data_IF_802934988545
#
_entry.id   IF_802934988545
#
_cell.length_a   1.000
_cell.length_b   1.000
_cell.length_c   1.000
_cell.angle_alpha   90.00
_cell.angle_beta   90.00
_cell.angle_gamma   90.00
#
_symmetry.space_group_name_H-M   'P 1'
#
loop_
_entity.id
_entity.type
_entity.pdbx_description
1 polymer ?
#
# COMPACT_ATOMS: atom_id res chain seq x y z
N UNK A 1 6.53 17.56 3.46
CA UNK A 1 6.32 16.93 4.45
C UNK A 1 5.01 15.95 3.11
N UNK A 2 5.00 14.64 3.23
CA UNK A 2 4.46 13.29 2.83
C UNK A 2 2.89 13.24 3.79
N UNK A 3 1.64 13.48 2.67
CA UNK A 3 0.44 13.60 3.00
C UNK A 3 -0.68 12.67 2.37
N UNK A 4 -1.34 11.93 3.31
CA UNK A 4 -2.01 10.72 2.62
C UNK A 4 -3.39 11.52 3.39
N UNK A 5 -4.62 10.89 2.40
CA UNK A 5 -5.74 11.01 2.64
C UNK A 5 -6.71 9.94 3.48
N UNK A 6 -7.10 10.03 4.45
CA UNK A 6 -7.59 9.19 5.68
C UNK A 6 -8.96 9.21 4.99
N UNK A 7 -9.39 7.91 4.49
CA UNK A 7 -10.62 7.37 3.74
C UNK A 7 -11.46 7.24 5.05
N UNK A 8 -11.24 7.39 6.13
CA UNK A 8 -12.73 7.14 7.33
C UNK A 8 -12.47 8.81 7.74
N UNK A 9 -11.75 9.62 7.38
CA UNK A 9 -12.27 11.79 7.62
C UNK A 9 -12.57 11.98 6.90
N UNK A 10 -11.96 11.69 5.37
CA UNK A 10 -11.75 12.19 4.44
C UNK A 10 -10.99 13.36 4.04
N UNK A 11 -10.28 13.52 5.40
CA UNK A 11 -9.22 14.80 5.58
C UNK A 11 -7.74 13.91 5.08
N UNK A 12 -6.80 15.15 4.63
CA UNK A 12 -5.63 15.05 4.63
C UNK A 12 -4.56 14.69 5.75
N UNK A 13 -4.31 13.88 6.55
CA UNK A 13 -3.30 13.82 7.53
C UNK A 13 -1.69 13.36 6.85
N UNK A 14 -0.99 14.13 7.86
CA UNK A 14 0.59 14.10 8.09
C UNK A 14 1.12 12.28 8.09
N UNK A 15 1.60 12.09 7.08
CA UNK A 15 2.62 10.98 7.27
C UNK A 15 3.71 11.33 8.04
N UNK A 16 3.06 10.22 9.54
CA UNK A 16 4.01 10.16 10.49
C UNK A 16 4.60 9.06 10.70
N UNK A 17 5.77 8.15 10.47
CA UNK A 17 6.35 6.86 10.22
C UNK A 17 6.12 6.21 12.07
N UNK A 18 5.95 5.00 11.87
CA UNK A 18 5.19 4.20 13.25
C UNK A 18 6.68 3.92 13.74
N UNK A 19 7.81 3.96 13.27
CA UNK A 19 8.97 3.73 13.51
C UNK A 19 10.26 4.28 12.56
N UNK A 20 10.72 5.29 13.24
CA UNK A 20 11.61 6.16 12.78
C UNK A 20 12.47 5.57 11.75
N UNK A 21 12.55 5.79 10.17
CA UNK A 21 12.88 5.23 9.38
C UNK A 21 12.48 4.27 8.51
N UNK A 22 11.68 4.22 9.25
CA UNK A 22 10.80 2.45 8.50
C UNK A 22 8.86 3.29 8.21
N UNK A 23 8.59 2.52 7.48
CA UNK A 23 7.52 2.71 6.68
C UNK A 23 6.61 1.52 5.96
N UNK A 24 5.64 0.63 6.17
CA UNK A 24 4.78 -0.36 5.99
C UNK A 24 3.84 -0.18 5.38
N UNK A 25 3.13 -0.65 4.25
CA UNK A 25 2.27 -0.60 3.64
C UNK A 25 1.65 -1.75 3.37
N UNK A 26 -0.19 -1.92 3.45
CA UNK A 26 -0.84 -3.23 3.18
C UNK A 26 -1.91 -2.79 1.81
N UNK A 27 -1.56 -3.73 1.32
CA UNK A 27 -2.93 -3.78 -0.17
C UNK A 27 -3.49 -4.97 -0.33
N UNK A 28 -4.78 -4.68 -0.74
CA UNK A 28 -5.07 -6.25 -1.09
C UNK A 28 -4.75 -6.25 -2.40
N UNK A 29 -4.12 -7.43 -2.73
CA UNK A 29 -3.59 -7.70 -4.03
C UNK A 29 -5.27 -7.64 -4.94
N UNK A 30 -5.31 -8.15 -6.20
CA UNK A 30 -6.03 -8.15 -7.08
C UNK A 30 -6.31 -10.33 -6.91
N UNK A 31 -7.48 -11.06 -6.74
CA UNK A 31 -7.94 -11.91 -6.70
C UNK A 31 -7.44 -12.59 -8.10
N UNK A 32 -7.03 -14.08 -7.54
CA UNK A 32 -5.76 -15.30 -8.02
C UNK A 32 -6.57 -15.89 -9.23
N UNK A 33 -8.16 -16.24 -8.69
CA UNK A 33 -9.24 -16.61 -9.70
C UNK A 33 -9.52 -16.75 -11.17
N UNK A 34 -9.23 -15.07 -11.79
CA UNK A 34 -9.75 -14.90 -13.06
C UNK A 34 -8.48 -13.68 -13.31
N UNK A 35 -8.61 -13.05 -14.72
CA UNK A 35 -7.74 -12.15 -15.35
C UNK A 35 -7.73 -11.31 -14.93
N UNK A 36 -7.02 -10.27 -14.35
CA UNK A 36 -6.51 -8.90 -13.89
C UNK A 36 -7.31 -8.02 -15.25
N UNK A 37 -8.12 -7.32 -14.62
CA UNK A 37 -8.71 -6.00 -15.82
C UNK A 37 -7.77 -4.55 -15.31
N UNK A 38 -7.99 -3.92 -16.25
CA UNK A 38 -7.67 -2.35 -15.77
C UNK A 38 -7.99 -1.95 -14.46
N UNK A 39 -8.54 -2.21 -13.53
CA UNK A 39 -8.50 -1.76 -12.65
C UNK A 39 -7.58 -2.12 -11.70
N UNK A 40 -7.35 -3.33 -11.74
CA UNK A 40 -6.59 -4.47 -11.06
C UNK A 40 -5.16 -3.57 -11.31
N UNK A 41 -4.83 -3.90 -12.40
CA UNK A 41 -3.40 -2.89 -13.18
C UNK A 41 -3.23 -1.27 -12.42
N UNK A 42 -4.21 -0.35 -13.07
CA UNK A 42 -4.51 1.06 -12.04
C UNK A 42 -3.78 1.10 -10.21
N UNK A 43 -4.38 -0.20 -9.62
CA UNK A 43 -4.25 0.30 -8.02
C UNK A 43 -3.02 -0.70 -7.89
N UNK A 44 -2.07 -1.52 -8.49
CA UNK A 44 -1.18 -1.77 -8.38
C UNK A 44 0.07 -1.00 -9.02
N UNK A 45 -0.22 -0.07 -9.75
CA UNK A 45 0.71 1.00 -10.02
C UNK A 45 0.89 2.13 -8.87
N UNK A 46 -0.28 2.33 -8.67
CA UNK A 46 -0.39 3.60 -7.98
C UNK A 46 0.51 2.95 -6.27
N UNK A 47 0.25 1.99 -5.86
CA UNK A 47 0.98 1.35 -4.72
C UNK A 47 2.62 1.42 -5.07
N UNK A 48 3.27 0.58 -6.11
CA UNK A 48 4.23 0.45 -7.26
C UNK A 48 5.38 2.08 -6.89
N UNK A 49 4.23 3.19 -7.25
CA UNK A 49 4.67 4.70 -6.83
C UNK A 49 5.19 4.79 -5.74
N UNK A 50 4.80 4.41 -4.31
CA UNK A 50 4.70 4.77 -3.49
C UNK A 50 5.89 4.00 -2.88
N UNK A 51 6.81 3.05 -3.40
CA UNK A 51 7.56 2.07 -3.48
C UNK A 51 8.91 3.20 -3.38
N UNK A 52 9.43 4.05 -4.07
CA UNK A 52 10.81 4.64 -4.22
C UNK A 52 10.39 5.65 -3.01
N UNK A 53 9.81 5.90 -2.03
CA UNK A 53 10.02 6.55 -0.79
C UNK A 53 11.17 5.48 0.23
N UNK A 54 11.85 6.71 0.56
CA UNK A 54 13.49 5.96 1.22
C UNK A 54 12.96 4.93 2.86
N UNK A 55 11.97 4.94 3.04
CA UNK A 55 11.74 4.74 4.54
C UNK A 55 11.13 3.15 4.24
N UNK A 56 10.54 3.21 2.90
CA UNK A 56 9.60 1.89 2.60
C UNK A 56 10.25 0.56 2.84
N UNK A 57 9.91 -0.15 3.90
CA UNK A 57 10.72 -1.45 4.00
C UNK A 57 10.09 -2.58 2.89
N UNK A 58 10.76 -2.71 1.91
CA UNK A 58 10.76 -3.70 0.81
C UNK A 58 10.89 -5.42 1.11
N UNK A 59 11.09 -5.83 2.27
CA UNK A 59 11.07 -6.96 3.14
C UNK A 59 9.66 -7.76 2.66
N UNK A 60 9.58 -7.75 1.02
CA UNK A 60 8.24 -8.70 1.15
C UNK A 60 7.64 -9.60 1.83
N UNK A 61 7.38 -9.58 2.56
CA UNK A 61 6.39 -10.89 3.13
C UNK A 61 5.04 -10.53 2.90
N UNK A 62 4.89 -11.33 1.38
CA UNK A 62 3.31 -11.59 0.93
C UNK A 62 2.96 -12.47 1.68
N UNK A 63 1.98 -11.83 3.04
CA UNK A 63 1.43 -12.91 3.90
C UNK A 63 0.39 -12.25 2.80
N UNK A 64 0.15 -13.82 1.70
CA UNK A 64 -1.23 -14.30 1.56
C UNK A 64 -2.15 -13.92 2.75
N UNK A 65 -3.41 -13.62 3.20
CA UNK A 65 -4.01 -13.31 3.56
C UNK A 65 -4.32 -15.47 4.27
N UNK A 66 -3.98 -15.56 4.83
CA UNK A 66 -4.57 -17.23 5.31
C UNK A 66 -6.09 -16.89 5.67
N UNK A 67 -6.99 -17.17 4.95
CA UNK A 67 -8.33 -17.30 4.81
C UNK A 67 -8.22 -18.25 6.24
N UNK A 68 -8.89 -17.71 7.22
CA UNK A 68 -9.54 -18.56 8.68
C UNK A 68 -11.21 -18.50 7.75
#
# INVERSE_FOLDING_TARGET
MLRFTDSLTGDKVDFVPREEGKASVYWCGPPVYDVPHLGHARSTLAFDLLGPLPAVDRSGRHRSVQHH
#
